data_IF_416396275100
#
_entry.id   IF_416396275100
#
_cell.length_a   1.000
_cell.length_b   1.000
_cell.length_c   1.000
_cell.angle_alpha   90.00
_cell.angle_beta   90.00
_cell.angle_gamma   90.00
#
_symmetry.space_group_name_H-M   'P 1'
#
loop_
_entity.id
_entity.type
_entity.pdbx_description
1 polymer ?
#
# COMPACT_ATOMS: atom_id res chain seq x y z
N UNK A 1 42.75 -11.60 35.66
CA UNK A 1 42.40 -11.40 34.43
C UNK A 1 40.92 -11.46 34.00
N UNK A 2 40.08 -10.49 33.86
CA UNK A 2 38.55 -10.44 33.87
C UNK A 2 38.78 -10.55 31.91
N UNK A 3 37.69 -11.62 31.62
CA UNK A 3 37.51 -12.10 29.89
C UNK A 3 36.02 -11.38 29.71
N UNK A 4 36.31 -9.92 29.58
CA UNK A 4 35.19 -9.70 28.71
C UNK A 4 34.06 -10.07 27.49
N UNK A 5 33.15 -11.21 27.63
CA UNK A 5 32.76 -11.69 26.75
C UNK A 5 31.87 -10.55 26.11
N UNK A 6 32.24 -9.66 24.73
CA UNK A 6 31.23 -8.91 24.03
C UNK A 6 30.38 -9.74 23.51
N UNK A 7 29.18 -9.73 23.90
CA UNK A 7 28.25 -9.51 22.72
C UNK A 7 27.82 -9.16 21.84
N UNK A 8 28.39 -9.62 20.74
CA UNK A 8 27.94 -9.09 19.59
C UNK A 8 26.49 -9.29 19.33
N UNK A 9 25.40 -8.24 19.43
CA UNK A 9 24.11 -8.11 19.18
C UNK A 9 23.94 -8.42 17.63
N UNK A 10 23.70 -9.17 16.89
CA UNK A 10 23.57 -9.27 15.40
C UNK A 10 22.43 -7.63 15.67
N UNK A 11 22.07 -6.97 14.84
CA UNK A 11 21.82 -6.11 14.38
C UNK A 11 21.47 -6.65 13.03
N UNK A 12 20.14 -7.25 13.51
CA UNK A 12 18.56 -7.42 12.65
C UNK A 12 18.84 -6.30 11.46
N UNK A 13 19.62 -6.33 10.63
CA UNK A 13 19.54 -5.31 9.28
C UNK A 13 17.75 -4.66 9.53
N UNK A 14 17.95 -3.52 9.57
CA UNK A 14 16.43 -3.21 9.52
C UNK A 14 16.31 -2.62 7.92
N UNK A 15 16.26 -3.46 7.00
CA UNK A 15 15.92 -3.11 5.78
C UNK A 15 14.51 -3.06 5.98
N UNK A 16 13.73 -1.89 6.23
CA UNK A 16 12.65 -2.24 7.03
C UNK A 16 11.68 -3.09 6.81
N UNK A 17 10.80 -3.84 7.00
CA UNK A 17 9.58 -4.44 6.54
C UNK A 17 8.31 -3.65 6.15
N UNK A 18 8.70 -3.08 4.80
CA UNK A 18 7.38 -2.42 4.31
C UNK A 18 6.31 -3.09 4.32
N UNK A 19 5.36 -2.86 5.32
CA UNK A 19 4.00 -3.42 5.75
C UNK A 19 3.34 -3.03 4.50
N UNK A 20 2.72 -3.53 3.98
CA UNK A 20 1.78 -4.11 2.45
C UNK A 20 0.50 -3.83 3.22
N UNK A 21 -0.87 -3.01 2.91
CA UNK A 21 -2.04 -3.39 3.12
C UNK A 21 -2.55 -3.82 2.14
N UNK A 22 -3.82 -4.83 2.02
CA UNK A 22 -4.79 -5.59 0.93
C UNK A 22 -6.23 -5.30 0.90
N UNK A 23 -6.55 -5.28 -0.23
CA UNK A 23 -8.12 -4.75 -0.03
C UNK A 23 -8.67 -5.89 -0.84
N UNK A 24 -9.48 -6.12 -0.17
CA UNK A 24 -10.48 -7.54 -0.82
C UNK A 24 -11.51 -6.89 -1.54
N UNK A 25 -11.65 -7.17 -3.23
CA UNK A 25 -12.51 -7.01 -4.20
C UNK A 25 -13.83 -8.10 -4.10
N UNK A 26 -14.62 -8.06 -4.17
CA UNK A 26 -15.90 -9.10 -4.15
C UNK A 26 -16.54 -8.92 -5.43
N UNK A 27 -15.72 -9.05 -6.56
CA UNK A 27 -16.11 -8.92 -8.07
C UNK A 27 -15.45 -10.00 -8.96
N UNK A 28 -16.45 -10.75 -9.55
CA UNK A 28 -15.69 -11.70 -10.43
C UNK A 28 -15.10 -11.51 -11.45
N UNK A 29 -13.92 -11.49 -11.85
CA UNK A 29 -12.78 -10.64 -13.03
C UNK A 29 -12.04 -11.85 -13.62
N UNK A 30 -11.90 -11.65 -14.63
CA UNK A 30 -10.64 -12.35 -15.19
C UNK A 30 -9.06 -11.52 -14.55
N UNK A 31 -8.31 -12.18 -14.29
CA UNK A 31 -6.80 -11.97 -13.86
C UNK A 31 -6.16 -10.47 -14.42
N UNK A 32 -6.51 -10.28 -16.06
CA UNK A 32 -6.12 -9.32 -16.67
C UNK A 32 -6.96 -7.92 -15.90
N UNK A 33 -8.11 -8.70 -15.78
CA UNK A 33 -9.42 -7.39 -15.88
C UNK A 33 -9.40 -6.27 -14.28
N UNK A 34 -8.75 -7.67 -13.19
CA UNK A 34 -8.85 -7.95 -11.76
C UNK A 34 -7.85 -6.52 -11.39
N UNK A 35 -6.20 -6.85 -13.15
CA UNK A 35 -5.53 -6.27 -12.41
C UNK A 35 -5.89 -4.45 -12.96
N UNK A 36 -6.32 -4.52 -14.26
CA UNK A 36 -6.67 -3.41 -14.56
C UNK A 36 -7.51 -2.66 -12.90
N UNK A 37 -8.60 -3.15 -12.86
CA UNK A 37 -9.16 -2.28 -11.71
C UNK A 37 -8.56 -2.21 -10.79
N UNK A 38 -7.08 -2.99 -10.40
CA UNK A 38 -6.40 -2.47 -9.02
C UNK A 38 -5.47 -1.15 -9.33
N UNK A 39 -5.31 -1.52 -10.37
CA UNK A 39 -4.24 0.10 -10.92
C UNK A 39 -4.75 1.31 -11.42
N UNK A 40 -5.99 1.14 -11.27
CA UNK A 40 -6.78 2.22 -11.46
C UNK A 40 -7.57 2.80 -10.41
N UNK A 41 -7.93 1.97 -9.27
CA UNK A 41 -8.37 2.23 -7.89
C UNK A 41 -7.49 2.05 -6.69
N UNK A 42 -6.37 1.79 -7.12
CA UNK A 42 -5.14 1.20 -5.88
C UNK A 42 -4.12 1.10 -6.61
N UNK A 43 -3.07 -0.02 -6.14
CA UNK A 43 -1.42 0.23 -6.79
C UNK A 43 -1.83 -0.77 -7.93
N UNK A 44 -1.95 -2.05 -7.64
CA UNK A 44 -1.68 -3.21 -8.68
C UNK A 44 -2.54 -4.29 -7.93
N UNK A 45 -2.37 -5.63 -8.55
CA UNK A 45 -3.05 -7.08 -7.87
C UNK A 45 -1.98 -6.94 -6.20
N UNK A 46 -2.62 -7.93 -5.09
CA UNK A 46 -1.69 -8.00 -4.36
C UNK A 46 -0.35 -9.13 -4.53
N UNK A 47 0.64 -8.24 -3.88
CA UNK A 47 2.13 -8.89 -3.99
C UNK A 47 2.35 -9.52 -2.58
N UNK A 48 3.09 -10.49 -2.57
CA UNK A 48 2.90 -11.54 -0.94
C UNK A 48 4.35 -11.80 -1.49
N UNK A 49 5.16 -10.89 -0.56
CA UNK A 49 6.89 -11.13 -0.55
C UNK A 49 7.43 -11.57 0.98
N UNK A 50 6.50 -12.29 1.78
CA UNK A 50 6.56 -12.81 3.36
C UNK A 50 5.73 -13.69 3.95
N UNK A 51 5.80 -14.49 4.65
CA UNK A 51 4.88 -15.23 5.34
C UNK A 51 3.95 -14.23 6.38
N UNK A 52 4.27 -13.72 6.80
CA UNK A 52 3.62 -12.38 7.92
C UNK A 52 2.69 -11.83 6.93
N UNK A 53 2.80 -10.97 5.70
CA UNK A 53 1.62 -11.01 4.42
C UNK A 53 0.96 -11.80 3.94
N UNK A 54 0.86 -13.07 3.69
CA UNK A 54 0.75 -13.89 3.22
C UNK A 54 -0.37 -14.02 4.63
N UNK A 55 -0.22 -14.21 5.84
CA UNK A 55 -0.73 -14.71 6.81
C UNK A 55 -2.22 -13.37 6.79
N UNK A 56 -2.29 -12.52 6.46
CA UNK A 56 -2.78 -10.99 6.61
C UNK A 56 -4.26 -11.37 5.48
N UNK A 57 -3.77 -12.15 4.34
CA UNK A 57 -5.34 -12.58 3.43
C UNK A 57 -5.79 -13.30 3.53
N UNK A 58 -5.57 -14.62 4.86
CA UNK A 58 -5.91 -15.73 5.19
C UNK A 58 -7.61 -15.77 5.33
N UNK A 59 -8.24 -14.63 6.29
CA UNK A 59 -9.65 -14.54 6.43
C UNK A 59 -10.03 -13.92 5.60
N UNK A 60 -10.03 -12.74 4.44
CA UNK A 60 -11.22 -12.34 3.74
C UNK A 60 -11.10 -13.18 2.46
N UNK A 61 -9.79 -14.76 2.49
CA UNK A 61 -9.98 -15.09 1.64
C UNK A 61 -10.56 -16.83 2.04
N UNK A 62 -11.33 -16.57 3.39
CA UNK A 62 -12.30 -17.48 3.61
C UNK A 62 -12.87 -17.97 2.43
N UNK A 63 -13.44 -19.53 2.31
CA UNK A 63 -14.39 -19.88 0.98
C UNK A 63 -14.17 -19.85 -0.35
N UNK A 64 -12.92 -19.50 -0.86
CA UNK A 64 -12.97 -19.68 -2.24
C UNK A 64 -11.43 -19.01 -2.39
N UNK A 65 -10.98 -19.19 -4.06
CA UNK A 65 -9.63 -19.01 -4.91
C UNK A 65 -9.94 -17.14 -5.10
N UNK A 66 -8.80 -16.31 -4.72
CA UNK A 66 -8.74 -14.89 -5.35
C UNK A 66 -8.08 -14.56 -5.66
N UNK A 67 -8.03 -14.04 -6.73
CA UNK A 67 -6.26 -13.91 -7.43
C UNK A 67 -5.63 -12.87 -6.78
N UNK A 68 -3.99 -12.29 -6.71
CA UNK A 68 -3.00 -12.16 -6.66
C UNK A 68 -1.70 -11.65 -7.49
N UNK A 69 -1.36 -11.07 -7.70
CA UNK A 69 -0.63 -10.64 -9.02
C UNK A 69 0.11 -10.90 -9.29
N UNK A 70 0.84 -12.62 -8.96
CA UNK A 70 1.69 -13.44 -8.96
C UNK A 70 0.76 -14.14 -10.98
N UNK A 71 1.75 -14.11 -11.32
CA UNK A 71 2.32 -14.82 -13.13
C UNK A 71 3.02 -15.46 -13.70
N UNK A 72 2.75 -15.81 -14.60
CA UNK A 72 4.02 -16.28 -15.92
C UNK A 72 3.96 -15.96 -16.84
N UNK A 73 4.75 -15.50 -17.66
CA UNK A 73 4.13 -15.17 -19.38
C UNK A 73 4.12 -16.38 -20.38
N UNK A 74 4.66 -18.00 -20.34
CA UNK A 74 4.27 -18.28 -20.67
C UNK A 74 3.88 -20.03 -19.55
N UNK A 75 2.59 -20.47 -20.27
CA UNK A 75 2.34 -21.48 -19.41
C UNK A 75 3.69 -22.95 -19.42
N UNK A 76 3.25 -23.57 -18.13
CA UNK A 76 4.92 -24.49 -17.84
C UNK A 76 6.18 -24.05 -17.67
N UNK A 77 6.37 -22.81 -17.86
CA UNK A 77 7.36 -22.20 -17.72
C UNK A 77 7.84 -22.02 -15.86
N UNK A 78 8.74 -21.87 -15.64
CA UNK A 78 8.69 -22.14 -13.04
C UNK A 78 9.15 -21.00 -13.30
N UNK A 79 9.46 -19.71 -14.27
CA UNK A 79 9.83 -18.31 -13.37
C UNK A 79 8.28 -17.51 -13.63
N UNK A 80 8.47 -17.35 -12.35
CA UNK A 80 7.00 -16.60 -11.95
C UNK A 80 7.62 -15.24 -11.39
N UNK A 81 6.91 -13.75 -12.12
CA UNK A 81 6.83 -12.44 -11.47
C UNK A 81 5.59 -12.26 -10.75
N UNK A 82 5.65 -10.82 -10.00
CA UNK A 82 4.87 -9.86 -9.88
C UNK A 82 4.68 -9.28 -10.72
N UNK A 83 3.06 -8.68 -10.91
CA UNK A 83 2.48 -7.69 -11.70
C UNK A 83 2.94 -6.37 -11.21
N UNK A 84 3.28 -6.21 -10.52
CA UNK A 84 3.91 -5.05 -9.60
C UNK A 84 5.81 -4.63 -10.26
N UNK A 85 6.45 -5.12 -10.17
CA UNK A 85 7.60 -6.09 -10.69
C UNK A 85 8.60 -5.83 -9.70
N UNK A 86 8.29 -6.35 -7.92
CA UNK A 86 8.77 -6.91 -7.10
C UNK A 86 9.31 -8.01 -7.08
N UNK A 87 10.35 -8.48 -6.35
CA UNK A 87 10.82 -9.48 -6.57
C UNK A 87 10.64 -11.03 -6.39
N UNK A 88 10.19 -11.59 -6.92
CA UNK A 88 9.69 -13.22 -6.18
C UNK A 88 10.93 -14.35 -5.79
N UNK A 89 10.75 -14.01 -4.15
CA UNK A 89 11.67 -14.72 -3.45
C UNK A 89 10.82 -15.48 -2.41
N UNK A 90 9.57 -15.34 -2.66
CA UNK A 90 9.01 -16.17 -1.24
C UNK A 90 7.67 -16.86 -2.13
N UNK A 91 7.41 -17.76 -1.77
CA UNK A 91 6.27 -18.93 -2.45
C UNK A 91 5.82 -19.67 -1.25
N UNK A 92 4.21 -19.95 -1.54
CA UNK A 92 3.24 -20.36 -0.50
C UNK A 92 2.35 -21.58 -1.31
N UNK A 93 2.94 -22.16 -2.46
CA UNK A 93 2.17 -23.66 -3.33
C UNK A 93 1.31 -24.07 -2.49
N UNK A 94 0.40 -24.39 -2.63
CA UNK A 94 -0.70 -25.86 -2.59
C UNK A 94 0.84 -26.87 -2.77
N UNK A 95 0.10 -27.96 -2.10
CA UNK A 95 1.13 -29.29 -2.49
C UNK A 95 0.47 -29.92 -3.52
N UNK A 96 1.35 -30.10 -4.55
CA UNK A 96 1.78 -30.78 -5.77
C UNK A 96 1.40 -29.14 -6.85
N UNK A 97 1.38 -28.21 -6.67
CA UNK A 97 1.59 -26.70 -7.09
C UNK A 97 2.49 -25.93 -7.34
N UNK A 98 3.11 -25.15 -8.23
CA UNK A 98 2.05 -25.06 -9.65
C UNK A 98 1.71 -25.99 -10.58
N UNK A 99 0.54 -26.94 -10.93
CA UNK A 99 0.81 -28.48 -11.90
C UNK A 99 0.54 -28.06 -13.27
N UNK A 100 0.20 -27.16 -13.74
CA UNK A 100 -0.08 -26.40 -14.97
C UNK A 100 -1.04 -27.08 -15.50
N UNK A 101 -2.59 -27.27 -15.09
CA UNK A 101 -3.22 -27.97 -15.52
C UNK A 101 -3.99 -27.50 -17.14
N UNK A 102 -3.92 -28.82 -17.61
CA UNK A 102 -4.07 -28.75 -18.88
C UNK A 102 -3.10 -27.89 -19.73
N UNK A 103 -2.16 -27.34 -19.42
CA UNK A 103 -0.90 -26.45 -19.92
C UNK A 103 -1.25 -24.91 -20.80
N UNK A 104 -3.01 -24.68 -19.41
CA UNK A 104 -3.18 -22.96 -20.03
C UNK A 104 -2.83 -22.24 -18.84
N UNK A 105 -2.40 -22.90 -17.34
CA UNK A 105 -2.52 -21.75 -16.23
C UNK A 105 -1.29 -20.50 -15.96
N UNK A 106 -1.61 -20.12 -16.38
CA UNK A 106 -0.54 -18.74 -15.87
C UNK A 106 -0.25 -17.48 -14.77
N UNK A 107 -1.71 -17.86 -14.19
CA UNK A 107 -2.19 -16.60 -13.42
C UNK A 107 -2.23 -17.50 -12.00
N UNK A 108 -1.98 -17.29 -10.64
CA UNK A 108 -1.77 -17.59 -9.80
C UNK A 108 -3.16 -17.05 -8.46
N UNK A 109 -3.69 -17.90 -8.33
CA UNK A 109 -4.81 -17.51 -6.94
C UNK A 109 -4.25 -17.85 -5.61
N UNK A 110 -4.84 -16.90 -5.07
CA UNK A 110 -4.85 -17.24 -3.39
C UNK A 110 -5.62 -18.37 -2.87
N UNK A 111 -5.34 -18.76 -1.93
CA UNK A 111 -6.61 -19.34 -1.15
C UNK A 111 -6.08 -19.84 0.78
N UNK A 112 -7.37 -19.57 1.52
CA UNK A 112 -6.45 -19.89 2.80
C UNK A 112 -5.36 -20.85 3.19
N UNK A 113 -5.21 -21.68 2.08
CA UNK A 113 -4.66 -22.87 2.85
C UNK A 113 -3.08 -23.17 1.57
N UNK A 114 -3.01 -22.18 0.68
CA UNK A 114 -1.85 -21.82 -0.29
C UNK A 114 -2.41 -21.68 -1.59
N UNK A 115 -1.15 -21.32 -2.30
CA UNK A 115 -1.66 -20.66 -4.08
C UNK A 115 -1.70 -21.78 -4.96
N UNK A 116 -2.03 -21.80 -6.30
CA UNK A 116 -2.61 -22.53 -7.09
C UNK A 116 -2.19 -21.39 -8.37
N UNK A 117 -1.52 -21.99 -9.86
CA UNK A 117 -1.65 -21.58 -11.33
C UNK A 117 -3.20 -22.22 -11.54
N UNK A 118 -3.97 -21.22 -12.35
CA UNK A 118 -4.47 -21.25 -12.84
C UNK A 118 -5.12 -20.35 -13.91
N UNK A 119 -6.22 -20.93 -14.57
CA UNK A 119 -6.21 -20.51 -16.50
C UNK A 119 -6.60 -19.06 -15.70
N UNK A 120 -6.05 -18.17 -16.51
CA UNK A 120 -6.43 -16.50 -16.13
C UNK A 120 -7.26 -15.98 -16.79
N UNK A 121 -8.34 -16.67 -17.93
CA UNK A 121 -9.52 -16.73 -18.24
C UNK A 121 -10.65 -16.75 -17.15
N UNK A 122 -10.30 -17.29 -16.02
CA UNK A 122 -11.49 -18.03 -15.10
C UNK A 122 -11.53 -16.39 -14.00
N UNK A 123 -13.24 -16.27 -13.96
CA UNK A 123 -13.29 -15.20 -13.35
C UNK A 123 -13.13 -15.56 -11.65
N UNK A 124 -12.99 -14.90 -11.05
CA UNK A 124 -12.11 -14.70 -9.18
C UNK A 124 -12.07 -13.31 -8.92
N UNK A 125 -13.37 -13.20 -7.50
CA UNK A 125 -12.89 -12.43 -6.79
C UNK A 125 -11.06 -11.93 -6.59
N UNK A 126 -10.34 -10.19 -5.74
CA UNK A 126 -9.19 -10.60 -5.80
C UNK A 126 -8.89 -9.19 -4.76
N UNK A 127 -7.37 -9.99 -4.61
CA UNK A 127 -6.90 -8.56 -3.52
C UNK A 127 -6.32 -7.85 -4.50
N UNK A 128 -6.54 -6.75 -3.77
CA UNK A 128 -5.40 -5.17 -4.57
C UNK A 128 -4.48 -4.84 -3.39
N UNK A 129 -3.37 -4.76 -4.08
CA UNK A 129 -2.30 -4.25 -3.02
C UNK A 129 -2.08 -2.31 -2.90
N UNK A 130 -2.72 -2.24 -1.71
CA UNK A 130 -2.42 -0.64 -1.11
C UNK A 130 -1.16 -0.36 -0.02
N UNK A 131 -1.27 0.75 -0.45
CA UNK A 131 0.23 1.53 0.04
C UNK A 131 0.43 2.61 -0.18
N UNK A 132 1.01 3.95 0.51
CA UNK A 132 1.03 5.48 0.34
C UNK A 132 2.32 5.53 -0.72
N UNK A 133 1.96 6.38 -2.08
CA UNK A 133 3.09 6.67 -2.69
C UNK A 133 3.80 8.23 -1.89
N UNK A 134 4.75 8.24 -1.80
CA UNK A 134 5.42 9.61 -1.84
C UNK A 134 5.45 10.26 -3.18
N UNK A 135 5.31 11.31 -3.68
CA UNK A 135 5.59 12.34 -4.66
C UNK A 135 6.24 13.28 -3.88
N UNK A 136 7.50 13.23 -4.69
CA UNK A 136 8.81 14.33 -4.91
C UNK A 136 8.83 15.45 -4.98
N UNK A 137 7.54 15.58 -6.25
CA UNK A 137 7.43 17.18 -6.26
C UNK A 137 6.99 18.27 -5.41
N UNK A 138 7.21 19.77 -6.14
CA UNK A 138 7.01 20.75 -5.09
C UNK A 138 5.69 21.50 -5.42
N UNK A 139 4.57 20.85 -4.92
CA UNK A 139 3.11 21.78 -5.08
C UNK A 139 2.69 21.88 -3.83
N UNK A 140 1.53 23.62 -4.30
CA UNK A 140 0.04 23.65 -3.48
C UNK A 140 -0.94 23.02 -2.86
N UNK A 141 -1.15 22.82 -2.09
CA UNK A 141 -1.81 21.53 -1.54
C UNK A 141 -2.77 21.75 -2.49
N UNK A 142 -3.49 22.58 -3.38
CA UNK A 142 -4.86 22.32 -4.62
C UNK A 142 -4.11 21.52 -5.23
N UNK A 143 -2.86 21.95 -6.07
CA UNK A 143 -2.11 21.42 -6.93
C UNK A 143 -1.93 19.65 -6.39
N UNK A 144 -1.62 19.18 -5.89
CA UNK A 144 -1.21 17.89 -5.34
C UNK A 144 -2.35 17.47 -4.86
N UNK A 145 -4.08 17.44 -4.30
CA UNK A 145 -4.88 16.79 -4.24
C UNK A 145 -5.10 16.56 -5.63
N UNK A 146 -5.15 17.68 -6.57
CA UNK A 146 -5.40 17.27 -8.71
C UNK A 146 -4.15 16.36 -8.87
N UNK A 147 -3.53 16.30 -8.58
CA UNK A 147 -2.87 15.27 -9.05
C UNK A 147 -2.70 13.88 -8.45
N UNK A 148 -2.89 13.87 -7.76
CA UNK A 148 -3.17 12.84 -6.93
C UNK A 148 -4.24 11.45 -7.20
N UNK A 149 -5.66 12.94 -7.17
CA UNK A 149 -6.72 12.19 -8.01
C UNK A 149 -6.59 11.86 -9.78
N UNK A 150 -5.39 12.44 -10.05
CA UNK A 150 -5.01 12.06 -11.59
C UNK A 150 -4.46 10.91 -11.79
N UNK A 151 -3.58 10.91 -11.26
CA UNK A 151 -2.15 9.36 -11.01
C UNK A 151 -2.74 8.37 -10.00
N UNK A 152 -3.52 8.59 -9.22
CA UNK A 152 -3.91 7.67 -7.78
C UNK A 152 -5.20 8.41 -7.59
N UNK A 153 -5.72 7.60 -6.03
CA UNK A 153 -7.02 7.50 -6.14
C UNK A 153 -7.09 8.62 -4.92
N UNK A 154 -6.43 9.22 -4.28
CA UNK A 154 -6.30 10.92 -4.01
C UNK A 154 -5.08 10.54 -3.24
N UNK A 155 -5.32 11.99 -2.35
CA UNK A 155 -4.34 12.84 -1.43
C UNK A 155 -4.53 11.66 0.15
N UNK A 156 -3.55 11.38 0.36
CA UNK A 156 -3.45 10.23 1.75
C UNK A 156 -3.91 11.35 3.46
N UNK A 157 -4.74 10.24 3.87
CA UNK A 157 -4.65 11.51 5.41
C UNK A 157 -4.05 9.61 6.42
N UNK A 158 -3.10 9.60 6.85
CA UNK A 158 -3.12 8.59 7.44
C UNK A 158 -2.94 8.85 9.08
N UNK A 159 -4.13 8.40 9.16
CA UNK A 159 -4.98 8.73 10.47
C UNK A 159 -5.05 8.05 11.45
N UNK A 160 -4.73 6.51 11.28
CA UNK A 160 -4.92 5.39 12.25
C UNK A 160 -3.32 5.23 12.45
N UNK A 161 -2.90 4.09 13.44
CA UNK A 161 -1.66 4.13 13.92
C UNK A 161 -0.68 3.51 12.68
N UNK A 162 -2.10 2.44 12.06
CA UNK A 162 -1.38 1.41 11.39
C UNK A 162 -0.92 2.35 9.84
N UNK A 163 -1.66 3.25 9.95
CA UNK A 163 -1.38 3.53 8.47
C UNK A 163 -0.32 4.92 9.03
N UNK A 164 0.06 5.55 9.66
CA UNK A 164 0.95 6.80 10.50
C UNK A 164 1.81 5.69 10.24
N UNK A 165 2.11 3.81 10.72
CA UNK A 165 3.50 3.30 10.33
C UNK A 165 4.02 2.90 9.14
N UNK A 166 2.89 3.19 8.30
CA UNK A 166 2.75 2.43 6.59
C UNK A 166 3.39 4.30 6.33
N UNK A 167 2.30 5.09 6.48
CA UNK A 167 3.10 6.74 5.84
C UNK A 167 4.46 6.77 6.17
N UNK A 168 5.24 6.69 7.25
CA UNK A 168 6.42 6.67 7.71
C UNK A 168 7.68 5.73 7.39
N UNK A 169 7.17 5.03 6.70
CA UNK A 169 7.98 3.92 6.08
C UNK A 169 8.29 4.56 4.44
N UNK A 170 6.92 5.32 3.98
CA UNK A 170 7.01 5.06 2.53
C UNK A 170 7.90 6.82 2.07
N UNK A 171 7.31 7.67 3.35
CA UNK A 171 8.23 9.07 3.75
C UNK A 171 9.50 9.31 4.32
N UNK A 172 9.87 8.10 3.86
CA UNK A 172 11.56 8.11 4.63
C UNK A 172 12.54 8.68 3.43
N UNK A 173 12.38 8.97 1.90
CA UNK A 173 12.86 9.72 1.14
C UNK A 173 12.94 11.44 0.99
N UNK A 174 11.43 11.36 1.89
CA UNK A 174 10.90 13.37 1.70
C UNK A 174 12.46 13.78 1.37
N UNK A 175 11.77 15.64 0.60
CA UNK A 175 13.06 16.15 0.65
C UNK A 175 12.73 17.47 1.72
N UNK A 176 11.66 17.32 1.58
CA UNK A 176 10.36 18.64 2.50
C UNK A 176 10.39 18.29 4.08
N UNK A 177 10.73 18.88 5.18
CA UNK A 177 10.79 18.79 6.38
C UNK A 177 9.27 18.59 6.77
N UNK A 178 7.68 18.91 5.79
CA UNK A 178 6.21 18.52 5.96
C UNK A 178 6.06 18.82 4.82
N UNK A 179 5.05 17.52 4.26
CA UNK A 179 4.50 17.12 3.53
C UNK A 179 2.79 17.46 3.49
N UNK A 180 2.34 17.47 2.37
CA UNK A 180 0.71 17.44 2.58
C UNK A 180 0.48 16.40 2.83
N UNK A 181 -0.74 16.29 3.02
CA UNK A 181 -2.00 15.71 3.54
C UNK A 181 -3.12 15.53 3.25
N UNK A 182 -4.07 15.06 2.74
CA UNK A 182 -5.84 14.91 2.56
C UNK A 182 -6.65 15.81 3.66
N UNK A 183 -6.24 16.38 4.77
CA UNK A 183 -6.69 17.14 5.70
C UNK A 183 -6.93 18.39 5.26
N UNK A 184 -8.00 18.85 5.04
CA UNK A 184 -8.58 20.55 5.50
C UNK A 184 -9.57 20.78 6.10
N UNK A 185 -9.11 22.23 6.30
CA UNK A 185 -10.67 22.85 6.66
C UNK A 185 -11.06 23.41 6.39
N UNK A 186 -12.78 22.97 6.31
CA UNK A 186 -13.78 23.66 5.52
C UNK A 186 -15.05 23.42 6.96
N UNK A 187 -16.16 24.43 6.71
CA UNK A 187 -17.32 24.59 7.33
C UNK A 187 -16.67 24.23 9.03
N UNK A 188 -15.80 25.01 9.17
CA UNK A 188 -15.54 25.02 10.99
C UNK A 188 -15.14 23.87 11.71
N UNK A 189 -14.59 22.48 10.69
CA UNK A 189 -13.81 21.81 11.35
C UNK A 189 -12.80 21.43 10.26
N UNK A 190 -11.89 20.21 10.78
CA UNK A 190 -11.08 19.99 9.87
C UNK A 190 -11.76 18.43 9.40
N UNK A 191 -11.66 18.27 7.97
CA UNK A 191 -11.76 17.27 7.68
C UNK A 191 -10.86 16.57 6.74
N UNK A 192 -10.85 14.73 6.12
CA UNK A 192 -10.10 13.98 5.33
C UNK A 192 -10.83 14.43 4.10
N UNK A 193 -10.12 14.45 2.64
CA UNK A 193 -10.55 14.26 1.06
C UNK A 193 -10.65 12.88 1.29
N UNK A 194 -10.23 12.20 1.92
CA UNK A 194 -10.59 10.63 1.86
C UNK A 194 -11.63 10.16 2.56
N UNK A 195 -12.57 10.37 2.86
CA UNK A 195 -14.07 10.40 3.86
C UNK A 195 -13.54 9.76 4.94
N UNK A 196 -12.10 9.43 5.43
CA UNK A 196 -12.01 8.51 6.71
C UNK A 196 -12.48 9.49 7.60
N UNK A 197 -13.01 8.92 8.68
CA UNK A 197 -13.18 9.86 10.42
C UNK A 197 -11.77 10.12 10.79
N UNK A 198 -11.62 11.34 11.21
CA UNK A 198 -10.43 11.67 11.69
C UNK A 198 -10.85 10.90 12.99
N UNK A 199 -8.98 10.34 13.34
CA UNK A 199 -8.65 9.95 14.36
C UNK A 199 -8.13 10.94 15.58
N UNK A 200 -8.66 10.15 17.09
CA UNK A 200 -7.97 10.98 18.10
C UNK A 200 -6.34 11.23 18.07
N UNK A 201 -5.52 10.47 16.96
CA UNK A 201 -4.40 11.42 16.81
C UNK A 201 -4.33 12.19 16.05
N UNK A 202 -5.53 12.67 15.29
CA UNK A 202 -4.95 14.50 14.46
C UNK A 202 -4.74 15.58 15.88
N UNK A 203 -3.77 16.43 16.33
CA UNK A 203 -4.09 17.32 17.06
C UNK A 203 -3.83 19.03 16.12
N UNK A 204 -4.92 19.63 15.86
CA UNK A 204 -4.79 21.07 14.83
C UNK A 204 -5.89 21.67 15.31
N UNK A 205 -5.86 22.93 14.91
CA UNK A 205 -6.12 23.91 15.87
C UNK A 205 -7.53 24.38 15.43
N UNK A 206 -8.43 24.64 16.37
CA UNK A 206 -10.00 24.71 15.76
C UNK A 206 -10.05 25.97 15.10
N UNK A 207 -9.49 26.67 15.22
CA UNK A 207 -10.06 27.86 14.41
C UNK A 207 -8.74 28.39 13.40
N UNK A 208 -8.34 28.26 12.59
CA UNK A 208 -6.63 28.20 11.64
C UNK A 208 -7.15 29.37 11.03
N UNK A 209 -6.27 30.25 10.76
CA UNK A 209 -6.74 31.44 9.85
C UNK A 209 -6.86 30.97 8.29
N UNK A 210 -7.41 31.59 7.66
CA UNK A 210 -8.04 30.92 6.64
C UNK A 210 -7.24 30.63 5.22
N UNK A 211 -5.45 31.01 5.48
CA UNK A 211 -4.44 30.81 4.55
C UNK A 211 -3.64 29.47 4.67
N UNK A 212 -4.16 29.08 6.11
CA UNK A 212 -2.90 28.38 6.92
C UNK A 212 -4.46 27.24 7.18
N UNK A 213 -5.20 26.72 6.24
CA UNK A 213 -6.07 25.53 6.48
C UNK A 213 -6.28 24.29 5.52
N UNK A 214 -4.98 24.22 5.41
CA UNK A 214 -4.13 22.74 4.30
C UNK A 214 -3.34 22.20 5.81
N UNK A 215 -3.54 20.85 5.97
CA UNK A 215 -3.00 20.11 7.01
C UNK A 215 -1.78 19.28 6.26
N UNK A 216 -0.67 19.35 6.74
CA UNK A 216 0.39 19.09 6.29
C UNK A 216 0.80 17.80 7.56
N UNK A 217 1.97 16.84 7.25
CA UNK A 217 2.77 16.19 8.64
C UNK A 217 3.72 16.25 8.64
N UNK A 218 4.68 16.63 9.50
CA UNK A 218 6.03 16.69 9.80
C UNK A 218 6.72 15.54 9.58
N UNK A 219 7.60 15.57 8.79
CA UNK A 219 8.27 13.79 8.43
C UNK A 219 8.95 13.46 9.56
N UNK A 220 10.28 14.58 9.75
CA UNK A 220 10.76 14.13 11.06
C UNK A 220 10.27 14.30 12.33
N UNK A 221 8.82 15.04 12.85
CA UNK A 221 8.76 14.77 14.12
C UNK A 221 7.28 13.65 14.19
N UNK A 222 6.63 13.68 13.06
CA UNK A 222 5.64 12.78 12.80
C UNK A 222 4.02 13.31 13.41
N UNK A 223 4.52 14.71 13.66
CA UNK A 223 3.26 15.70 14.06
C UNK A 223 2.60 15.91 12.67
N UNK A 224 1.33 16.78 12.99
CA UNK A 224 0.02 16.93 12.36
C UNK A 224 0.44 18.30 12.72
N UNK A 225 0.32 19.09 11.13
CA UNK A 225 0.70 21.10 11.06
C UNK A 225 -0.30 21.14 10.26
N UNK A 226 -1.02 22.44 10.63
CA UNK A 226 -1.77 23.52 9.69
C UNK A 226 -0.42 24.52 9.24
N UNK A 227 -0.70 24.58 7.76
CA UNK A 227 0.46 24.68 6.74
C UNK A 227 -0.12 26.05 5.72
N UNK A 228 0.44 27.05 5.16
CA UNK A 228 0.00 27.73 4.53
C UNK A 228 -0.29 27.04 3.18
N UNK A 229 -1.34 27.38 2.45
CA UNK A 229 -1.96 26.48 1.48
C UNK A 229 -0.88 26.55 0.04
N UNK A 230 -0.68 27.77 -0.37
CA UNK A 230 0.21 28.10 -0.89
C UNK A 230 1.94 27.56 -1.06
N UNK A 231 2.27 27.03 0.25
CA UNK A 231 3.62 26.38 0.06
C UNK A 231 3.41 25.40 -0.68
N UNK A 232 4.67 25.34 -0.81
CA UNK A 232 5.43 23.85 -1.90
C UNK A 232 5.58 22.79 -1.44
N UNK A 233 5.08 21.43 -1.25
CA UNK A 233 5.67 20.83 -0.39
C UNK A 233 5.68 19.49 -1.19
N UNK A 234 6.17 18.53 -0.99
CA UNK A 234 6.27 17.11 -1.38
C UNK A 234 4.70 16.37 -0.66
N UNK A 235 4.39 15.58 -1.09
CA UNK A 235 3.13 14.92 -0.23
C UNK A 235 2.71 13.56 -1.30
N UNK A 236 1.55 12.88 0.08
CA UNK A 236 1.52 11.57 0.01
C UNK A 236 -0.29 11.22 -1.05
N UNK A 237 0.15 10.30 -1.58
CA UNK A 237 -1.08 9.94 -2.52
C UNK A 237 -1.49 8.48 -2.20
N UNK A 238 -2.40 7.99 -2.30
CA UNK A 238 -2.56 6.29 -2.00
C UNK A 238 -3.65 5.80 -3.45
#
# INVERSE_FOLDING_TARGET
MKSSLVLFLLLCSMAGCQKREYIYINTQMTWFSAQSYCRENYVDLATITSAEENQRLVVPAVGGNVWIGLNRTVAGVKTWQWSDGESTHFFKWLPNQPDNWFSVESCVCFSSSGWNDMDCERTLPFFCSWRFVLVKEYMTWTEALDYCRTYYTGLASPISENQLSLARTATTGTQTASMWTGLRFVNGRWVSVSSTPLGSLVSLPSCPVPRYRCGARNTNTNLWENRDCDEKLNFLCY
#
